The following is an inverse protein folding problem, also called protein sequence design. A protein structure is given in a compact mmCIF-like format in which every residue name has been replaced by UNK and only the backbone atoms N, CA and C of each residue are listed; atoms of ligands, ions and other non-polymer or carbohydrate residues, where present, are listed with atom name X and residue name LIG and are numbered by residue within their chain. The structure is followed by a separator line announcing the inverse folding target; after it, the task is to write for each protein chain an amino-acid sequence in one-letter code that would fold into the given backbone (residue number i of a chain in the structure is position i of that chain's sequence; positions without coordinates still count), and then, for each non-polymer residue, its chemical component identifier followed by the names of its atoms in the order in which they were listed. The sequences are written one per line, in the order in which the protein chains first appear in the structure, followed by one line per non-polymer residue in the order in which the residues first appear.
data_IF_070034638071
#
_entry.id   IF_070034638071
#
_cell.length_a   1.000
_cell.length_b   1.000
_cell.length_c   1.000
_cell.angle_alpha   90.00
_cell.angle_beta   90.00
_cell.angle_gamma   90.00
#
_symmetry.space_group_name_H-M   'P 1'
#
loop_
_entity.id
_entity.type
_entity.pdbx_description
1 polymer ?
#
# COMPACT_ATOMS: atom_id res chain seq x y z
N UNK A 1 -37.93 -31.41 57.15
CA UNK A 1 -36.59 -32.61 56.63
C UNK A 1 -35.94 -31.96 55.61
N UNK A 2 -34.93 -32.40 55.43
CA UNK A 2 -33.86 -31.67 55.16
C UNK A 2 -33.78 -31.69 53.26
N UNK A 3 -33.25 -30.59 52.76
CA UNK A 3 -32.65 -30.65 51.17
C UNK A 3 -31.40 -29.63 51.65
N UNK A 4 -30.65 -29.94 51.61
CA UNK A 4 -28.99 -29.80 51.39
C UNK A 4 -28.78 -29.52 49.89
N UNK A 5 -28.40 -28.54 49.18
CA UNK A 5 -27.17 -28.81 48.11
C UNK A 5 -26.31 -28.44 48.24
N UNK A 6 -25.41 -29.28 48.23
CA UNK A 6 -23.85 -28.39 48.23
C UNK A 6 -23.03 -27.64 46.80
N UNK A 7 -23.04 -26.41 47.50
CA UNK A 7 -21.58 -26.26 46.63
C UNK A 7 -21.37 -25.76 45.51
N UNK A 8 -21.30 -25.39 44.36
CA UNK A 8 -20.21 -24.90 43.09
C UNK A 8 -19.73 -23.61 43.78
N UNK A 9 -18.41 -24.17 42.91
CA UNK A 9 -17.02 -23.84 43.21
C UNK A 9 -16.05 -24.23 42.02
N UNK A 10 -15.87 -23.85 41.52
CA UNK A 10 -14.61 -23.89 40.43
C UNK A 10 -14.74 -22.58 39.11
N UNK A 11 -14.65 -21.64 39.12
CA UNK A 11 -13.63 -20.89 39.30
C UNK A 11 -12.12 -21.23 37.62
N UNK A 12 -12.72 -19.85 37.29
CA UNK A 12 -11.57 -20.02 36.19
C UNK A 12 -11.15 -21.37 34.99
N UNK A 13 -11.82 -20.53 34.06
CA UNK A 13 -10.71 -20.24 32.55
C UNK A 13 -11.70 -19.61 31.36
N UNK A 14 -12.37 -18.33 31.72
CA UNK A 14 -12.92 -17.46 30.94
C UNK A 14 -11.41 -17.39 29.91
N UNK A 15 -11.82 -18.29 28.68
CA UNK A 15 -10.61 -18.17 27.67
C UNK A 15 -10.70 -17.25 27.04
N UNK A 16 -9.94 -15.97 27.38
CA UNK A 16 -9.79 -14.81 26.37
C UNK A 16 -9.11 -15.11 25.23
N UNK A 17 -10.18 -15.74 24.37
CA UNK A 17 -9.86 -15.52 22.88
C UNK A 17 -10.51 -14.81 22.41
N UNK A 18 -9.56 -14.03 21.14
CA UNK A 18 -9.56 -12.28 20.33
C UNK A 18 -9.86 -11.30 21.09
N UNK A 19 -8.00 -10.51 21.04
CA UNK A 19 -8.50 -10.17 19.44
C UNK A 19 -6.66 -10.05 18.75
N UNK A 20 -7.01 -11.42 18.17
CA UNK A 20 -5.81 -11.54 16.96
C UNK A 20 -6.21 -10.68 15.78
N UNK A 21 -7.57 -10.66 15.53
CA UNK A 21 -8.01 -10.16 14.20
C UNK A 21 -7.82 -8.63 13.60
N UNK A 22 -7.49 -7.83 14.30
CA UNK A 22 -7.19 -6.44 14.17
C UNK A 22 -5.81 -6.13 13.62
N UNK A 23 -5.02 -7.41 13.78
CA UNK A 23 -3.38 -6.93 14.09
C UNK A 23 -3.41 -7.96 12.40
N UNK A 24 -4.06 -8.58 12.03
CA UNK A 24 -4.12 -9.70 10.76
C UNK A 24 -4.56 -8.37 9.46
N UNK A 25 -5.95 -7.48 10.01
CA UNK A 25 -5.73 -6.73 8.85
C UNK A 25 -4.83 -5.10 8.66
N UNK A 26 -4.44 -4.81 9.92
CA UNK A 26 -3.03 -3.81 9.77
C UNK A 26 -2.25 -4.53 8.77
N UNK A 27 -1.67 -5.73 9.39
CA UNK A 27 -0.40 -6.15 8.43
C UNK A 27 -0.44 -6.58 6.75
N UNK A 28 -2.25 -6.85 6.43
CA UNK A 28 -2.31 -7.60 5.40
C UNK A 28 -2.62 -5.88 4.56
N UNK A 29 -3.00 -4.96 5.54
CA UNK A 29 -3.01 -3.38 4.56
C UNK A 29 -1.56 -2.87 4.25
N UNK A 30 -0.89 -3.25 5.11
CA UNK A 30 0.42 -2.34 4.61
C UNK A 30 1.15 -3.25 3.74
N UNK A 31 0.92 -4.56 3.94
CA UNK A 31 1.98 -5.21 3.17
C UNK A 31 1.28 -5.60 1.55
N UNK A 32 0.07 -5.14 0.93
CA UNK A 32 -0.88 -5.08 -0.01
C UNK A 32 -0.32 -3.87 -0.45
N UNK A 33 -0.41 -2.48 0.36
CA UNK A 33 0.16 -1.53 -0.16
C UNK A 33 1.46 -0.87 -0.03
N UNK A 34 2.49 -1.86 -0.13
CA UNK A 34 4.18 -2.30 -0.67
C UNK A 34 4.14 -3.09 -1.55
N UNK A 35 2.88 -3.77 -2.33
CA UNK A 35 3.04 -4.28 -2.99
C UNK A 35 3.10 -3.92 -4.12
N UNK A 36 1.38 -2.73 -4.46
CA UNK A 36 1.39 -2.03 -5.07
C UNK A 36 2.00 -0.97 -5.43
N UNK A 37 2.80 -0.50 -4.41
CA UNK A 37 3.82 0.99 -4.48
C UNK A 37 4.90 0.03 -5.45
N UNK A 38 5.50 -0.98 -4.96
CA UNK A 38 6.32 -1.82 -5.67
C UNK A 38 6.20 -1.61 -7.58
N UNK A 39 5.13 -2.42 -7.54
CA UNK A 39 4.45 -2.46 -9.03
C UNK A 39 4.95 -0.90 -9.91
N UNK A 40 3.96 0.35 -9.16
CA UNK A 40 4.14 1.41 -9.85
C UNK A 40 5.20 1.94 -9.64
N UNK A 41 5.95 1.61 -8.75
CA UNK A 41 7.85 2.17 -8.65
C UNK A 41 8.17 1.72 -9.89
N UNK A 42 7.89 0.30 -10.37
CA UNK A 42 8.89 -0.96 -11.44
C UNK A 42 8.54 -0.08 -12.66
N UNK A 43 7.01 0.41 -12.96
CA UNK A 43 6.54 0.89 -14.24
C UNK A 43 7.55 2.44 -14.21
N UNK A 44 7.51 3.17 -13.11
CA UNK A 44 7.81 4.44 -13.50
C UNK A 44 9.38 4.24 -13.45
N UNK A 45 10.04 3.24 -12.70
CA UNK A 45 11.33 3.29 -13.07
C UNK A 45 11.88 2.76 -14.02
N UNK A 46 11.22 1.77 -14.94
CA UNK A 46 11.09 1.33 -16.19
C UNK A 46 11.19 2.51 -17.67
N UNK A 47 9.73 3.21 -17.31
CA UNK A 47 9.30 4.36 -18.14
C UNK A 47 10.50 5.39 -18.04
N UNK A 48 11.54 5.22 -16.70
CA UNK A 48 12.94 6.47 -17.21
C UNK A 48 13.82 6.07 -17.84
N UNK A 49 14.09 4.45 -17.30
CA UNK A 49 15.06 3.89 -17.39
C UNK A 49 15.35 3.87 -19.20
N UNK A 50 13.91 3.66 -20.05
CA UNK A 50 13.45 4.01 -21.22
C UNK A 50 13.63 5.23 -21.92
N UNK A 51 13.80 6.22 -20.85
CA UNK A 51 13.87 7.73 -21.41
C UNK A 51 12.72 8.09 -21.90
N UNK A 52 10.98 7.44 -21.65
CA UNK A 52 9.65 7.88 -21.56
C UNK A 52 9.76 9.01 -20.79
N UNK A 53 10.18 9.28 -19.50
CA UNK A 53 10.08 10.21 -18.61
C UNK A 53 11.02 10.79 -17.69
N UNK A 54 10.84 11.96 -17.28
CA UNK A 54 12.53 12.50 -16.83
C UNK A 54 12.46 12.11 -15.45
N UNK A 55 13.51 11.89 -14.74
CA UNK A 55 13.65 11.68 -13.30
C UNK A 55 12.86 12.24 -12.26
N UNK A 56 12.56 13.40 -12.74
CA UNK A 56 11.31 14.57 -11.37
C UNK A 56 10.24 14.53 -11.95
N UNK A 57 9.65 13.22 -12.97
CA UNK A 57 8.18 12.76 -13.06
C UNK A 57 8.37 11.48 -12.30
N UNK A 58 9.40 10.30 -12.64
CA UNK A 58 9.86 9.38 -11.24
C UNK A 58 9.34 9.90 -10.05
N UNK A 59 10.33 10.80 -9.70
CA UNK A 59 9.91 11.53 -7.82
C UNK A 59 8.70 11.22 -7.56
N UNK A 60 7.80 12.63 -8.56
CA UNK A 60 6.94 12.83 -8.29
C UNK A 60 5.89 11.52 -8.53
N UNK A 61 5.53 10.90 -8.90
CA UNK A 61 4.97 9.67 -9.11
C UNK A 61 5.30 8.31 -7.93
N UNK A 62 6.33 8.52 -7.25
CA UNK A 62 6.48 7.56 -6.26
C UNK A 62 6.28 8.31 -5.06
N UNK A 63 5.96 9.86 -5.15
CA UNK A 63 5.88 10.62 -3.88
C UNK A 63 4.25 10.41 -3.87
N UNK A 64 3.66 10.96 -5.37
CA UNK A 64 1.89 10.27 -5.25
C UNK A 64 1.53 9.09 -4.57
N UNK A 65 2.17 8.22 -5.10
CA UNK A 65 1.51 6.69 -4.32
C UNK A 65 2.15 6.68 -3.18
N UNK A 66 2.68 7.04 -2.23
CA UNK A 66 3.19 7.52 -0.95
C UNK A 66 2.33 8.12 -0.18
N UNK A 67 1.70 9.27 -1.09
CA UNK A 67 0.46 10.09 -0.94
C UNK A 67 -1.07 9.50 -0.76
N UNK A 68 -1.13 8.69 -1.66
CA UNK A 68 -2.08 8.31 -2.06
C UNK A 68 -2.50 7.05 -0.69
N UNK A 69 -1.54 6.11 -0.80
CA UNK A 69 -1.35 5.04 0.54
C UNK A 69 -1.60 5.84 2.11
N UNK A 70 -1.01 7.01 1.77
CA UNK A 70 -0.85 7.60 3.13
C UNK A 70 -2.41 8.00 3.66
N UNK A 71 -3.69 8.41 2.74
CA UNK A 71 -4.90 8.35 3.05
C UNK A 71 -5.71 7.69 4.00
N UNK A 72 -5.76 6.27 3.99
CA UNK A 72 -6.46 5.36 4.55
C UNK A 72 -5.56 4.16 5.35
N UNK A 73 -4.21 5.25 6.01
CA UNK A 73 -3.81 4.20 6.81
C UNK A 73 -3.61 5.51 8.07
N UNK A 74 -3.44 4.21 9.46
CA UNK A 74 -3.26 4.71 10.52
C UNK A 74 -1.79 5.30 10.77
N UNK A 75 -1.72 5.96 11.52
CA UNK A 75 -0.06 6.15 11.74
C UNK A 75 1.28 5.20 11.98
N UNK A 76 0.42 4.42 12.78
CA UNK A 76 1.64 3.05 12.97
C UNK A 76 1.77 2.42 11.74
N UNK A 77 0.38 2.48 10.74
CA UNK A 77 0.61 1.89 9.58
C UNK A 77 1.18 2.28 8.67
N UNK A 78 1.20 3.84 8.83
CA UNK A 78 2.77 4.73 7.40
C UNK A 78 3.70 4.49 8.54
N UNK A 79 4.25 4.67 9.25
CA UNK A 79 5.42 4.48 9.44
C UNK A 79 6.07 2.91 9.36
N UNK A 80 5.55 1.96 9.49
CA UNK A 80 6.14 0.78 8.55
C UNK A 80 5.67 0.50 7.45
N UNK A 81 5.07 1.03 6.62
CA UNK A 81 4.67 1.63 5.22
C UNK A 81 6.26 1.77 4.57
N UNK A 82 6.61 3.82 5.29
CA UNK A 82 7.40 4.66 4.80
C UNK A 82 8.79 3.67 5.19
N UNK A 83 8.85 2.52 6.08
CA UNK A 83 10.21 2.36 6.43
C UNK A 83 10.31 1.05 5.65
N UNK A 84 9.53 0.07 5.08
CA UNK A 84 9.47 -0.98 4.23
C UNK A 84 9.90 -0.08 2.98
N UNK A 85 9.30 0.63 2.19
CA UNK A 85 9.11 1.28 1.12
C UNK A 85 10.56 1.90 0.98
N UNK A 86 11.23 2.68 2.18
CA UNK A 86 13.12 2.91 2.56
C UNK A 86 13.97 1.63 2.15
N UNK A 87 13.56 1.22 2.50
CA UNK A 87 14.23 -0.55 2.11
C UNK A 87 15.12 -1.05 1.17
N UNK A 88 16.21 -1.20 1.25
CA UNK A 88 16.98 -1.86 0.50
C UNK A 88 16.60 -2.96 -0.53
N UNK A 89 15.76 -4.53 0.42
CA UNK A 89 14.96 -5.39 -0.23
C UNK A 89 14.10 -4.67 -1.25
N UNK A 90 13.08 -3.69 -0.79
CA UNK A 90 12.41 -3.05 -1.92
C UNK A 90 12.83 -2.02 -3.06
N UNK A 91 13.98 -1.70 -2.82
CA UNK A 91 14.99 -0.61 -3.71
C UNK A 91 15.40 -1.93 -4.69
N UNK A 92 15.60 -2.65 -4.34
CA UNK A 92 16.70 -3.93 -5.41
C UNK A 92 15.43 -4.59 -6.63
N UNK A 93 13.96 -4.87 -5.74
CA UNK A 93 13.38 -5.77 -5.90
C UNK A 93 12.74 -4.74 -7.08
N UNK A 94 12.13 -3.69 -6.80
CA UNK A 94 11.91 -2.47 -7.89
C UNK A 94 12.63 -2.28 -8.87
N UNK A 95 13.93 -2.29 -9.46
CA UNK A 95 15.08 -1.88 -9.95
C UNK A 95 15.34 -3.43 -10.72
N UNK A 96 15.27 -4.31 -10.01
CA UNK A 96 15.25 -6.32 -10.77
C UNK A 96 14.56 -5.92 -11.20
N UNK A 97 12.91 -5.77 -11.29
CA UNK A 97 11.88 -6.16 -12.22
C UNK A 97 11.91 -4.69 -13.04
N UNK A 98 12.15 -3.44 -13.02
CA UNK A 98 12.47 -2.83 -14.28
C UNK A 98 13.31 -2.91 -14.83
N UNK A 99 14.32 -3.47 -14.32
CA UNK A 99 15.16 -4.06 -15.29
C UNK A 99 14.86 -5.10 -16.78
N UNK A 100 14.21 -5.92 -15.79
CA UNK A 100 13.35 -6.74 -16.56
C UNK A 100 12.31 -6.64 -17.58
N UNK A 101 11.46 -5.36 -17.18
CA UNK A 101 10.75 -4.84 -18.51
C UNK A 101 11.43 -4.00 -19.30
N UNK A 102 12.43 -3.18 -19.22
CA UNK A 102 13.43 -3.11 -20.17
C UNK A 102 13.89 -4.08 -21.23
N UNK A 103 14.78 -5.33 -20.34
CA UNK A 103 14.86 -6.48 -21.42
C UNK A 103 14.04 -6.74 -22.61
N UNK A 104 12.52 -6.46 -22.06
CA UNK A 104 11.43 -6.96 -22.97
C UNK A 104 11.67 -5.90 -24.18
N UNK A 105 11.64 -4.92 -23.99
CA UNK A 105 11.94 -3.76 -24.70
C UNK A 105 11.38 -2.77 -24.47
N UNK A 106 11.51 -1.61 -25.00
CA UNK A 106 11.03 0.37 -24.46
C UNK A 106 9.99 0.34 -25.50
N UNK A 107 8.90 -0.61 -25.51
CA UNK A 107 8.39 -0.88 -26.96
C UNK A 107 6.85 0.63 -26.53
N UNK A 108 5.97 1.15 -27.79
CA UNK A 108 4.83 1.86 -27.27
C UNK A 108 3.34 1.21 -25.71
N UNK A 109 3.68 0.11 -25.85
CA UNK A 109 2.94 -0.48 -24.71
C UNK A 109 3.47 0.25 -23.32
N UNK A 110 4.63 0.12 -22.91
CA UNK A 110 5.05 0.80 -21.66
C UNK A 110 5.00 2.25 -21.51
N UNK A 111 4.98 3.29 -22.84
CA UNK A 111 4.98 4.40 -23.03
C UNK A 111 2.98 4.63 -22.58
N UNK A 112 2.82 4.05 -23.11
CA UNK A 112 0.64 3.97 -22.96
C UNK A 112 0.55 3.47 -21.45
N UNK A 113 0.94 2.28 -21.16
CA UNK A 113 0.82 1.94 -20.00
C UNK A 113 1.35 3.24 -19.07
N UNK A 114 2.31 3.66 -18.86
CA UNK A 114 2.81 4.50 -18.49
C UNK A 114 1.95 5.93 -18.26
N UNK A 115 1.08 6.51 -19.44
CA UNK A 115 0.75 7.88 -19.68
C UNK A 115 -0.94 7.23 -18.58
N UNK A 116 -1.75 6.11 -18.85
CA UNK A 116 -2.64 5.57 -18.38
C UNK A 116 -2.76 5.78 -16.93
N UNK A 117 -1.28 5.18 -16.72
CA UNK A 117 -0.82 5.41 -15.27
C UNK A 117 -1.04 6.57 -14.46
N UNK A 118 -0.42 7.05 -15.06
CA UNK A 118 0.32 8.67 -14.72
C UNK A 118 -1.14 9.56 -14.08
N UNK A 119 -1.99 9.22 -15.34
CA UNK A 119 -3.59 9.98 -15.23
C UNK A 119 -4.02 9.43 -13.82
N UNK A 120 -4.06 8.00 -13.95
CA UNK A 120 -5.34 7.02 -12.55
C UNK A 120 -4.49 7.60 -11.08
N UNK A 121 -3.10 7.90 -11.25
CA UNK A 121 -2.37 8.41 -10.56
C UNK A 121 -2.70 9.80 -10.05
N UNK A 122 -3.11 10.92 -10.73
CA UNK A 122 -3.05 11.95 -10.72
C UNK A 122 -4.58 12.12 -10.42
N UNK A 123 -5.55 11.36 -10.62
CA UNK A 123 -6.92 11.58 -9.95
C UNK A 123 -6.91 10.59 -8.76
N UNK A 124 -6.23 9.72 -8.14
CA UNK A 124 -6.32 9.41 -7.03
C UNK A 124 -5.78 10.21 -5.26
N UNK A 125 -4.30 11.18 -6.21
CA UNK A 125 -3.61 11.91 -5.18
C UNK A 125 -4.77 13.44 -5.02
N UNK A 126 -5.98 13.22 -5.26
CA UNK A 126 -6.41 14.36 -4.86
C UNK A 126 -7.51 14.09 -3.61
N UNK A 127 -7.58 15.20 -2.79
CA UNK A 127 -7.81 15.13 -1.59
C UNK A 127 -9.23 15.11 -1.31
N UNK A 128 -9.31 13.71 -0.35
CA UNK A 128 -10.53 13.71 -0.61
C UNK A 128 -11.87 14.94 -0.05
N UNK A 129 -11.00 16.27 0.50
CA UNK A 129 -11.80 17.39 0.89
C UNK A 129 -12.35 18.10 -0.70
N UNK A 130 -11.91 17.29 -1.57
CA UNK A 130 -11.99 18.25 -2.82
C UNK A 130 -13.11 17.80 -3.69
N UNK A 131 -13.00 16.24 -3.77
CA UNK A 131 -14.21 15.74 -4.10
C UNK A 131 -15.60 15.68 -3.62
N UNK A 132 -15.60 16.43 -2.30
CA UNK A 132 -17.22 16.90 -1.98
C UNK A 132 -17.68 18.27 -2.53
N UNK A 133 -17.16 18.91 -3.05
CA UNK A 133 -17.27 20.20 -3.53
C UNK A 133 -17.36 19.76 -5.06
N UNK A 134 -16.72 18.70 -5.78
CA UNK A 134 -16.89 19.03 -7.10
C UNK A 134 -18.38 17.84 -7.88
N UNK A 135 -19.20 17.40 -6.21
CA UNK A 135 -20.56 16.40 -6.26
C UNK A 135 -21.77 17.04 -5.87
N UNK A 136 -21.42 18.81 -5.46
CA UNK A 136 -22.59 19.96 -5.11
C UNK A 136 -22.82 20.58 -5.99
N UNK A 137 -22.91 20.27 -7.30
CA UNK A 137 -23.14 21.47 -8.42
C UNK A 137 -24.21 20.56 -9.41
#
# INVERSE_FOLDING_TARGET
MKKTILTGLSAGVFCALVPMLAVADDATLVQTRIAEAASIHTFATAARLCGSISERELVLAQNRMDRIHAVDMSAGQRETYLVLRASNSFKETVLARAVEHVRRGCGQDLAETWRDLSVSLAQADVPASTTVALRAE
#
